data_IF_840355570620
#
_entry.id   IF_840355570620
#
_cell.length_a   1.000
_cell.length_b   1.000
_cell.length_c   1.000
_cell.angle_alpha   90.00
_cell.angle_beta   90.00
_cell.angle_gamma   90.00
#
_symmetry.space_group_name_H-M   'P 1'
#
loop_
_entity.id
_entity.type
_entity.pdbx_description
1 polymer ?
#
# COMPACT_ATOMS: atom_id res chain seq x y z
N UNK A 1 -23.94 -38.00 -17.49
CA UNK A 1 -23.85 -37.39 -18.84
C UNK A 1 -24.00 -35.97 -18.46
N UNK A 2 -22.92 -35.31 -17.66
CA UNK A 2 -23.93 -33.45 -17.32
C UNK A 2 -22.44 -32.36 -18.26
N UNK A 3 -23.37 -31.87 -18.98
CA UNK A 3 -23.05 -30.62 -20.12
C UNK A 3 -22.59 -29.49 -18.79
N UNK A 4 -21.26 -29.66 -18.99
CA UNK A 4 -20.46 -28.46 -18.42
C UNK A 4 -21.18 -27.27 -19.18
N UNK A 5 -21.68 -26.37 -18.57
CA UNK A 5 -21.85 -25.04 -18.95
C UNK A 5 -20.54 -24.01 -18.94
N UNK A 6 -19.79 -23.78 -20.57
CA UNK A 6 -18.99 -23.01 -20.40
C UNK A 6 -19.67 -21.54 -20.45
N UNK A 7 -19.42 -20.77 -19.19
CA UNK A 7 -19.93 -19.42 -18.94
C UNK A 7 -19.13 -18.48 -20.22
N UNK A 8 -19.61 -18.35 -21.34
CA UNK A 8 -18.52 -17.60 -22.54
C UNK A 8 -17.96 -15.67 -21.33
N UNK A 9 -16.88 -15.77 -21.51
CA UNK A 9 -15.63 -14.32 -21.08
C UNK A 9 -16.35 -13.46 -21.43
N UNK A 10 -17.29 -12.80 -20.66
CA UNK A 10 -18.09 -11.57 -20.50
C UNK A 10 -16.89 -10.24 -21.46
N UNK A 11 -17.25 -9.93 -22.44
CA UNK A 11 -16.57 -8.65 -23.11
C UNK A 11 -16.53 -7.38 -22.15
N UNK A 12 -15.51 -7.10 -21.92
CA UNK A 12 -15.36 -6.36 -20.35
C UNK A 12 -16.42 -4.98 -21.11
N UNK A 13 -17.00 -4.29 -20.17
CA UNK A 13 -18.00 -3.29 -20.37
C UNK A 13 -17.23 -2.04 -20.60
N UNK A 14 -17.76 -0.85 -21.47
CA UNK A 14 -16.90 0.08 -21.84
C UNK A 14 -16.94 1.20 -20.55
N UNK A 15 -16.90 0.56 -19.46
CA UNK A 15 -17.23 0.87 -18.10
C UNK A 15 -16.35 0.46 -16.90
N UNK A 16 -15.59 -0.60 -17.37
CA UNK A 16 -14.83 -1.63 -16.76
C UNK A 16 -13.49 -0.71 -16.69
N UNK A 17 -12.51 -0.31 -16.00
CA UNK A 17 -11.36 0.27 -15.67
C UNK A 17 -10.61 -0.68 -15.95
N UNK A 18 -9.37 -0.68 -16.65
CA UNK A 18 -7.61 -1.32 -16.06
C UNK A 18 -7.07 -0.81 -15.18
N UNK A 19 -6.69 -1.82 -14.58
CA UNK A 19 -5.77 -1.48 -13.28
C UNK A 19 -4.15 -2.17 -13.62
N UNK A 20 -3.26 -1.42 -13.52
CA UNK A 20 -2.06 -1.98 -13.71
C UNK A 20 -1.36 -1.41 -12.49
N UNK A 21 -0.84 -2.26 -11.87
CA UNK A 21 0.73 -1.90 -10.83
C UNK A 21 1.76 -2.66 -11.20
N UNK A 22 2.73 -1.85 -10.92
CA UNK A 22 3.59 -1.54 -10.60
C UNK A 22 4.36 -1.06 -9.36
N UNK A 23 5.62 -1.76 -9.34
CA UNK A 23 6.63 -2.06 -7.82
C UNK A 23 7.86 -1.84 -8.18
N UNK A 24 8.49 -0.99 -6.95
CA UNK A 24 10.29 -0.67 -7.20
C UNK A 24 10.58 -0.71 -5.66
N UNK A 25 11.44 -1.49 -5.43
CA UNK A 25 11.98 -1.64 -4.09
C UNK A 25 13.67 -1.70 -4.15
N UNK A 26 14.30 -1.11 -3.32
CA UNK A 26 15.87 -1.01 -3.33
C UNK A 26 15.84 -1.58 -1.50
N UNK A 27 17.03 -2.13 -1.40
CA UNK A 27 17.73 -2.63 -0.39
C UNK A 27 18.21 -1.54 0.67
N UNK A 28 18.29 -1.41 2.14
CA UNK A 28 19.11 -0.54 2.48
C UNK A 28 20.47 -0.81 2.28
N UNK A 29 21.24 0.25 2.25
CA UNK A 29 22.99 -0.08 2.15
C UNK A 29 23.30 -0.82 3.18
N UNK A 30 23.87 -1.91 2.72
CA UNK A 30 24.65 -2.92 3.65
C UNK A 30 23.63 -3.91 4.10
N UNK A 31 22.46 -3.88 3.50
CA UNK A 31 21.66 -5.01 3.98
C UNK A 31 21.12 -5.96 2.86
N UNK A 32 21.19 -7.42 2.43
CA UNK A 32 21.38 -8.49 1.51
C UNK A 32 19.73 -8.32 1.55
N UNK A 33 18.38 -8.38 2.19
CA UNK A 33 16.98 -8.14 1.91
C UNK A 33 16.84 -7.01 2.07
N UNK A 34 15.70 -6.30 1.73
CA UNK A 34 14.82 -5.70 1.94
C UNK A 34 13.80 -5.88 3.41
N UNK A 35 13.72 -5.21 4.21
CA UNK A 35 12.58 -4.81 5.15
C UNK A 35 11.54 -4.74 4.67
N UNK A 36 11.34 -4.17 3.81
CA UNK A 36 9.96 -4.09 3.34
C UNK A 36 9.58 -5.25 2.39
N UNK A 37 7.92 -5.76 2.22
CA UNK A 37 7.06 -6.57 1.46
C UNK A 37 6.11 -5.52 0.86
N UNK A 38 6.21 -6.67 -0.85
CA UNK A 38 4.90 -5.92 -1.59
C UNK A 38 4.44 -7.06 -1.84
N UNK A 39 2.89 -7.33 -2.26
CA UNK A 39 2.14 -8.07 -2.68
C UNK A 39 1.02 -7.91 -3.90
N UNK A 40 0.93 -8.38 -4.80
CA UNK A 40 -0.14 -7.92 -5.80
C UNK A 40 -1.06 -9.22 -6.03
N UNK A 41 -2.17 -9.38 -6.54
CA UNK A 41 -2.91 -10.58 -6.76
C UNK A 41 -4.20 -10.21 -7.39
N UNK A 42 -4.06 -10.64 -8.95
CA UNK A 42 -5.78 -10.36 -9.60
C UNK A 42 -6.74 -11.71 -9.15
N UNK A 43 -7.82 -11.50 -8.60
CA UNK A 43 -9.03 -12.68 -8.38
C UNK A 43 -9.27 -12.40 -9.64
N UNK A 44 -9.30 -13.17 -10.14
CA UNK A 44 -9.90 -13.11 -11.97
C UNK A 44 -11.27 -13.76 -11.66
N UNK A 45 -11.84 -14.05 -10.95
CA UNK A 45 -13.55 -15.08 -11.02
C UNK A 45 -14.71 -13.54 -10.31
N UNK A 46 -13.30 -12.23 -9.39
CA UNK A 46 -14.16 -11.35 -9.15
C UNK A 46 -13.92 -9.95 -9.24
N UNK A 47 -12.97 -10.19 -10.66
CA UNK A 47 -12.46 -8.65 -11.42
C UNK A 47 -11.87 -7.85 -10.43
N UNK A 48 -11.29 -8.05 -9.85
CA UNK A 48 -10.53 -7.31 -8.64
C UNK A 48 -9.50 -7.69 -8.41
N UNK A 49 -8.66 -6.35 -8.24
CA UNK A 49 -7.06 -6.73 -7.56
C UNK A 49 -6.93 -6.23 -6.17
N UNK A 50 -6.06 -6.66 -5.18
CA UNK A 50 -5.98 -6.83 -3.93
C UNK A 50 -4.03 -6.14 -4.19
N UNK A 51 -3.55 -5.25 -3.50
CA UNK A 51 -2.15 -5.17 -3.29
C UNK A 51 -1.98 -4.54 -1.69
N UNK A 52 -1.08 -5.20 -1.70
CA UNK A 52 -0.08 -4.59 -0.32
C UNK A 52 1.03 -4.29 -0.26
N UNK A 53 1.35 -2.87 0.30
CA UNK A 53 2.61 -2.90 1.16
C UNK A 53 2.80 -3.04 2.54
N UNK A 54 4.20 -3.37 2.81
CA UNK A 54 4.03 -3.65 4.28
C UNK A 54 5.34 -3.52 4.69
N UNK A 55 6.03 -2.59 5.88
CA UNK A 55 7.29 -2.16 6.03
C UNK A 55 7.12 -3.21 7.71
N UNK A 56 8.51 -3.87 7.74
CA UNK A 56 9.38 -4.07 9.11
C UNK A 56 9.48 -3.37 9.65
N UNK A 57 9.31 -3.69 11.03
CA UNK A 57 10.47 -2.37 12.07
C UNK A 57 11.91 -2.66 12.41
N UNK A 58 12.52 -2.33 12.04
CA UNK A 58 13.86 -2.10 12.05
C UNK A 58 14.74 -2.10 10.48
N UNK A 59 15.34 -3.35 10.31
CA UNK A 59 16.30 -3.94 9.16
C UNK A 59 16.50 -4.92 9.10
N UNK A 60 16.60 -6.26 8.12
CA UNK A 60 17.21 -6.79 8.02
C UNK A 60 16.38 -8.49 7.88
N UNK A 61 16.86 -9.46 7.83
CA UNK A 61 16.17 -10.78 8.13
C UNK A 61 14.42 -10.41 8.96
N UNK A 62 15.10 -10.05 10.33
CA UNK A 62 13.83 -10.18 11.28
C UNK A 62 12.47 -9.21 10.50
N UNK A 63 13.15 -7.81 10.19
CA UNK A 63 11.94 -7.13 9.50
C UNK A 63 11.48 -7.86 8.41
N UNK A 64 12.53 -8.54 7.42
CA UNK A 64 11.54 -8.99 5.90
C UNK A 64 10.57 -9.74 6.20
N UNK A 65 10.93 -10.68 7.45
CA UNK A 65 9.82 -11.99 7.94
C UNK A 65 8.79 -11.56 8.44
N UNK A 66 8.84 -10.20 9.34
CA UNK A 66 7.57 -9.59 9.63
C UNK A 66 6.87 -8.93 8.54
N UNK A 67 7.63 -7.99 7.95
CA UNK A 67 6.68 -7.77 6.95
C UNK A 67 6.47 -8.84 5.41
N UNK A 68 6.86 -9.67 5.00
CA UNK A 68 6.34 -10.54 4.75
C UNK A 68 5.17 -11.65 5.29
N UNK A 69 5.10 -12.02 6.48
CA UNK A 69 4.08 -12.49 7.15
C UNK A 69 2.62 -11.61 7.07
N UNK A 70 2.77 -10.35 7.54
CA UNK A 70 1.79 -9.46 7.62
C UNK A 70 1.20 -9.27 5.88
N UNK A 71 2.39 -8.80 5.10
CA UNK A 71 1.28 -8.99 3.45
C UNK A 71 0.58 -10.10 3.10
N UNK A 72 1.40 -11.03 3.59
CA UNK A 72 0.57 -12.75 3.23
C UNK A 72 -0.63 -12.36 3.91
N UNK A 73 -1.43 -12.22 5.62
CA UNK A 73 -2.39 -12.50 6.43
C UNK A 73 -3.10 -11.53 5.66
N UNK A 74 -2.70 -9.93 5.36
CA UNK A 74 -3.30 -9.17 4.58
C UNK A 74 -3.71 -9.29 3.19
N UNK A 75 -3.07 -9.69 2.11
CA UNK A 75 -3.46 -10.51 1.20
C UNK A 75 -4.61 -11.76 0.85
N UNK A 76 -4.70 -12.97 1.83
CA UNK A 76 -5.25 -13.76 2.07
C UNK A 76 -6.37 -13.57 2.85
N UNK A 77 -6.60 -12.74 3.72
CA UNK A 77 -7.95 -12.09 4.50
C UNK A 77 -9.04 -11.55 3.76
N UNK A 78 -8.16 -10.25 3.25
CA UNK A 78 -9.23 -9.58 2.20
C UNK A 78 -9.80 -10.29 0.96
N UNK A 79 -8.78 -11.49 0.27
CA UNK A 79 -8.92 -12.58 -0.59
C UNK A 79 -10.18 -12.78 -0.34
N UNK A 80 -10.69 -13.03 0.96
CA UNK A 80 -11.36 -13.79 1.64
C UNK A 80 -12.61 -13.52 1.76
N UNK A 81 -12.81 -11.99 1.19
CA UNK A 81 -14.09 -11.18 1.16
C UNK A 81 -14.81 -10.82 2.80
N UNK A 82 -13.27 -10.95 3.68
CA UNK A 82 -13.67 -10.29 4.95
C UNK A 82 -14.17 -8.58 4.69
N UNK A 83 -14.35 -8.35 5.58
CA UNK A 83 -14.44 -6.58 6.12
C UNK A 83 -13.28 -5.91 6.29
N UNK A 84 -12.75 -5.48 5.08
CA UNK A 84 -10.92 -4.36 5.61
C UNK A 84 -11.20 -3.89 6.53
N UNK A 85 -11.62 -3.91 7.53
CA UNK A 85 -11.20 -3.45 8.59
C UNK A 85 -11.17 -4.71 9.85
N UNK A 86 -11.79 -5.49 9.66
CA UNK A 86 -11.73 -6.82 10.83
C UNK A 86 -10.48 -7.62 10.09
N UNK A 87 -9.82 -7.33 8.94
CA UNK A 87 -8.90 -7.86 8.40
C UNK A 87 -7.81 -7.24 8.86
N UNK A 88 -7.81 -6.02 8.87
CA UNK A 88 -6.72 -4.60 9.80
C UNK A 88 -6.39 -5.47 11.31
N UNK A 89 -7.87 -5.35 11.85
CA UNK A 89 -7.70 -5.51 13.07
C UNK A 89 -7.16 -6.95 13.47
N UNK A 90 -7.34 -7.96 12.74
CA UNK A 90 -6.82 -9.38 12.68
C UNK A 90 -5.41 -9.52 12.66
N UNK A 91 -5.01 -8.46 11.86
CA UNK A 91 -3.59 -8.56 11.22
C UNK A 91 -2.81 -7.76 12.65
N UNK A 92 -3.28 -6.68 13.34
CA UNK A 92 -2.64 -6.11 14.25
C UNK A 92 -2.77 -6.82 15.59
N UNK A 93 -4.01 -7.69 15.72
CA UNK A 93 -3.95 -8.20 17.32
C UNK A 93 -2.75 -9.55 16.75
N UNK A 94 -3.04 -10.06 15.84
CA UNK A 94 -1.50 -11.35 15.77
C UNK A 94 -0.19 -11.03 15.48
N UNK A 95 0.35 -9.25 14.85
CA UNK A 95 1.60 -9.33 14.87
C UNK A 95 2.03 -8.73 16.67
N UNK A 96 3.36 -9.00 17.04
CA UNK A 96 4.25 -8.83 17.78
C UNK A 96 4.13 -7.98 17.93
N UNK A 97 4.57 -7.24 18.93
CA UNK A 97 4.57 -5.68 19.45
C UNK A 97 6.39 -5.03 19.70
N UNK A 98 6.74 -3.79 19.53
CA UNK A 98 7.96 -3.04 20.05
C UNK A 98 7.22 -2.68 21.61
N UNK A 99 8.10 -3.58 22.26
CA UNK A 99 7.82 -2.78 23.83
C UNK A 99 7.85 -1.72 24.11
N UNK A 100 8.93 -1.47 23.33
CA UNK A 100 9.36 0.16 23.46
C UNK A 100 8.77 0.97 22.68
N UNK A 101 8.60 1.12 21.66
CA UNK A 101 7.40 2.46 20.57
C UNK A 101 6.43 1.56 20.96
N UNK A 102 5.79 0.99 21.65
CA UNK A 102 4.40 0.34 21.95
C UNK A 102 3.52 0.79 20.45
N UNK A 103 4.22 0.22 19.10
CA UNK A 103 3.60 -0.16 17.79
C UNK A 103 3.41 -1.31 17.47
N UNK A 104 2.90 -2.11 16.75
CA UNK A 104 2.61 -3.46 15.86
C UNK A 104 4.14 -3.25 15.44
N UNK A 105 5.21 -4.91 14.91
CA UNK A 105 6.37 -4.78 14.61
C UNK A 105 5.76 -4.80 12.68
N UNK A 106 5.08 -4.38 12.59
CA UNK A 106 4.89 -3.81 10.87
C UNK A 106 4.06 -3.27 10.81
N UNK A 107 4.20 -2.14 9.81
CA UNK A 107 2.95 -1.49 9.27
C UNK A 107 2.66 -2.03 7.69
N UNK A 108 1.83 -1.43 7.84
CA UNK A 108 0.69 -2.15 6.49
C UNK A 108 -0.14 -0.71 5.14
N UNK A 109 -0.34 -1.22 4.43
CA UNK A 109 -1.18 -0.25 3.52
C UNK A 109 -2.03 -1.62 2.38
N UNK A 110 -3.43 -1.48 2.54
CA UNK A 110 -3.79 -2.26 1.70
C UNK A 110 -4.69 -1.79 0.72
N UNK A 111 -4.20 -2.26 -0.67
CA UNK A 111 -5.47 -1.52 -1.28
C UNK A 111 -6.27 -2.68 -1.79
N UNK A 112 -7.38 -2.07 -2.26
CA UNK A 112 -8.64 -3.51 -3.02
C UNK A 112 -9.68 -2.83 -3.81
N UNK A 113 -9.34 -3.15 -4.76
CA UNK A 113 -9.72 -2.09 -6.27
C UNK A 113 -10.80 -3.22 -7.03
N UNK A 114 -11.84 -2.77 -7.38
CA UNK A 114 -12.48 -3.91 -8.10
C UNK A 114 -12.61 -3.12 -9.51
N UNK A 115 -12.92 -4.05 -10.80
CA UNK A 115 -12.92 -3.30 -12.06
C UNK A 115 -13.81 -2.08 -12.76
N UNK A 116 -14.67 -2.44 -11.80
CA UNK A 116 -15.29 -0.82 -11.76
C UNK A 116 -14.84 0.20 -10.81
N UNK A 117 -13.72 0.74 -10.51
CA UNK A 117 -12.56 1.27 -9.55
C UNK A 117 -13.45 1.24 -8.20
N UNK A 118 -14.42 0.86 -7.92
CA UNK A 118 -14.71 0.68 -5.72
C UNK A 118 -13.42 0.21 -5.51
N UNK A 119 -12.81 1.13 -4.74
CA UNK A 119 -11.49 0.95 -3.88
C UNK A 119 -11.74 1.24 -2.32
N UNK A 120 -11.18 0.60 -2.05
CA UNK A 120 -11.10 0.72 -0.75
C UNK A 120 -9.63 0.63 0.35
N UNK A 121 -9.04 1.06 0.72
CA UNK A 121 -7.93 1.51 1.16
C UNK A 121 -7.86 1.55 2.55
N UNK A 122 -6.79 0.40 3.14
CA UNK A 122 -6.48 0.88 4.49
C UNK A 122 -5.06 0.87 5.02
N UNK A 123 -4.98 1.83 5.56
CA UNK A 123 -3.24 2.32 6.14
C UNK A 123 -3.28 2.43 7.66
N UNK A 124 -2.39 1.44 7.90
CA UNK A 124 -1.85 1.45 9.76
C UNK A 124 -0.39 1.62 9.81
N UNK A 125 -0.11 3.03 10.52
CA UNK A 125 1.06 3.48 10.40
C UNK A 125 2.63 3.31 9.30
N UNK A 126 1.87 3.62 8.09
CA UNK A 126 1.94 3.62 6.79
C UNK A 126 2.00 5.02 6.47
N UNK A 127 3.41 5.72 5.60
CA UNK A 127 2.88 6.99 5.30
C UNK A 127 1.72 7.09 4.20
N UNK A 128 1.36 8.12 3.87
CA UNK A 128 0.04 8.90 3.45
C UNK A 128 -0.22 7.85 1.72
N UNK A 129 -1.19 7.33 1.76
CA UNK A 129 -1.64 7.47 0.06
C UNK A 129 -1.50 8.36 -0.29
N UNK A 130 -0.89 8.56 -1.30
CA UNK A 130 -1.46 9.75 -2.48
C UNK A 130 -2.41 9.59 -3.76
N UNK A 131 -3.51 9.78 -4.35
CA UNK A 131 -4.06 9.90 -5.52
C UNK A 131 -4.12 11.34 -6.05
N UNK A 132 -3.53 10.86 -7.60
CA UNK A 132 -3.35 11.90 -8.43
C UNK A 132 -4.24 11.51 -9.65
N UNK A 133 -5.19 12.58 -9.83
CA UNK A 133 -6.05 12.89 -11.17
C UNK A 133 -5.78 13.86 -11.90
N UNK A 134 -5.46 13.22 -13.51
CA UNK A 134 -4.38 14.00 -14.58
C UNK A 134 -3.55 14.64 -13.97
N UNK A 135 -2.58 14.16 -13.31
CA UNK A 135 -1.19 14.90 -13.11
C UNK A 135 -1.44 15.76 -11.57
N UNK A 136 -2.93 15.96 -10.92
CA UNK A 136 -2.63 16.98 -9.95
C UNK A 136 -3.09 16.08 -8.69
N UNK A 137 -2.89 16.13 -7.36
CA UNK A 137 -3.28 15.56 -6.61
C UNK A 137 -4.59 15.93 -5.84
N UNK A 138 -5.01 14.85 -5.75
CA UNK A 138 -6.88 14.75 -5.13
C UNK A 138 -6.48 14.79 -3.95
N UNK A 139 -7.16 15.16 -2.65
CA UNK A 139 -7.49 15.03 -1.21
C UNK A 139 -8.42 13.59 -1.01
N UNK A 140 -7.95 12.69 -0.19
CA UNK A 140 -8.43 11.47 0.01
C UNK A 140 -8.95 11.19 0.98
N UNK A 141 -10.27 11.21 1.40
CA UNK A 141 -11.05 11.28 2.90
C UNK A 141 -10.48 10.20 3.35
N UNK A 142 -10.63 10.46 4.71
CA UNK A 142 -10.04 9.37 5.45
C UNK A 142 -11.07 9.24 6.68
N UNK A 143 -11.10 7.92 6.80
CA UNK A 143 -11.64 7.87 8.20
C UNK A 143 -10.60 7.45 9.05
N UNK A 144 -10.94 8.16 10.72
CA UNK A 144 -9.82 7.24 11.51
C UNK A 144 -10.33 6.37 12.29
N UNK A 145 -9.76 5.68 12.74
CA UNK A 145 -10.35 4.32 13.38
C UNK A 145 -9.57 3.81 15.00
N UNK A 146 -10.02 4.67 16.01
CA UNK A 146 -9.27 4.01 17.43
C UNK A 146 -8.73 2.52 17.15
N UNK A 147 -7.79 2.08 17.42
CA UNK A 147 -7.87 0.29 18.19
C UNK A 147 -7.61 0.10 19.52
N UNK A 148 -8.27 0.05 19.65
CA UNK A 148 -8.35 -0.79 21.04
C UNK A 148 -7.88 -1.67 21.34
N UNK A 149 -6.72 -1.77 21.98
CA UNK A 149 -5.56 -2.47 22.03
C UNK A 149 -4.86 -2.25 23.37
N UNK A 150 -5.00 -2.66 24.79
CA UNK A 150 -4.12 -2.14 25.99
C UNK A 150 -2.56 -1.55 25.92
N UNK A 151 -2.09 -2.74 24.95
CA UNK A 151 -0.41 -2.50 25.04
C UNK A 151 -0.18 -1.20 23.69
N UNK A 152 -1.07 -1.05 22.75
CA UNK A 152 -0.95 -0.19 21.69
C UNK A 152 -1.05 1.79 22.35
N UNK A 153 -0.46 2.46 22.57
CA UNK A 153 -1.24 4.07 22.48
C UNK A 153 -1.12 4.79 21.46
N UNK A 154 -2.48 5.55 21.63
CA UNK A 154 -2.85 6.71 20.62
C UNK A 154 -2.30 5.91 18.62
N UNK A 155 -2.56 4.75 18.66
CA UNK A 155 -2.57 4.29 17.18
C UNK A 155 -4.07 3.80 16.78
N UNK A 156 -3.83 4.09 15.97
CA UNK A 156 -5.31 4.36 14.70
C UNK A 156 -5.15 3.56 13.28
N UNK A 157 -6.01 3.21 12.78
CA UNK A 157 -6.13 2.65 11.53
C UNK A 157 -6.80 4.04 11.00
N UNK A 158 -6.86 4.33 9.42
CA UNK A 158 -7.09 5.19 8.20
C UNK A 158 -8.10 4.16 7.33
N UNK A 159 -9.04 4.26 6.88
CA UNK A 159 -9.91 3.98 5.96
C UNK A 159 -10.34 4.78 4.90
N UNK A 160 -9.95 4.45 3.86
CA UNK A 160 -10.50 5.05 2.70
C UNK A 160 -11.70 4.35 1.78
N UNK A 161 -12.59 5.03 1.26
CA UNK A 161 -13.46 4.61 0.29
C UNK A 161 -14.05 5.47 -0.69
N UNK A 162 -13.61 4.81 -2.11
CA UNK A 162 -13.99 6.12 -3.12
C UNK A 162 -13.65 5.55 -4.52
N UNK A 163 -14.55 6.48 -5.42
CA UNK A 163 -14.29 5.41 -6.66
C UNK A 163 -12.88 6.24 -7.55
N UNK A 164 -12.48 5.44 -8.20
CA UNK A 164 -11.13 5.55 -9.30
C UNK A 164 -12.11 6.22 -10.68
N UNK A 165 -11.37 7.07 -11.18
CA UNK A 165 -11.33 7.58 -12.32
C UNK A 165 -10.44 6.93 -13.36
N UNK A 166 -10.72 7.13 -14.97
CA UNK A 166 -9.67 6.34 -15.38
C UNK A 166 -8.26 7.63 -15.29
N UNK A 167 -7.31 6.96 -15.35
CA UNK A 167 -5.90 7.22 -15.60
C UNK A 167 -5.78 8.17 -14.13
N UNK A 168 -6.17 7.43 -12.97
CA UNK A 168 -6.14 8.21 -12.12
C UNK A 168 -4.59 7.19 -11.51
N UNK A 169 -3.76 7.87 -10.48
CA UNK A 169 -2.76 7.14 -10.09
C UNK A 169 -2.54 6.98 -8.51
N UNK A 170 -2.67 6.01 -7.99
CA UNK A 170 -2.56 5.29 -6.47
C UNK A 170 -1.22 5.29 -6.28
N UNK A 171 -0.64 5.91 -5.37
CA UNK A 171 0.91 6.04 -5.00
C UNK A 171 1.16 5.84 -3.68
N UNK A 172 1.80 4.41 -2.87
CA UNK A 172 2.16 4.46 -1.53
C UNK A 172 3.73 4.13 -1.82
N UNK A 173 4.21 4.30 -0.51
CA UNK A 173 5.63 4.17 -0.01
C UNK A 173 5.89 3.73 1.63
N UNK A 174 7.22 3.12 1.95
CA UNK A 174 6.88 2.79 2.78
C UNK A 174 8.12 4.08 3.42
N UNK A 175 8.55 4.11 4.46
CA UNK A 175 9.44 5.24 5.63
C UNK A 175 10.72 5.50 4.86
N UNK A 176 11.10 4.01 4.47
CA UNK A 176 12.53 3.97 3.93
C UNK A 176 12.59 5.21 2.50
N UNK A 177 11.03 5.57 1.96
CA UNK A 177 11.29 6.72 1.13
C UNK A 177 11.08 7.97 1.24
N UNK A 178 10.23 8.62 2.71
CA UNK A 178 10.09 9.63 3.23
C UNK A 178 11.25 10.34 3.99
N UNK A 179 12.13 9.25 4.49
CA UNK A 179 12.89 9.35 5.67
C UNK A 179 14.57 9.38 4.96
N UNK A 180 14.39 9.24 3.56
CA UNK A 180 15.68 9.02 2.60
C UNK A 180 16.42 10.17 2.94
N UNK A 181 17.55 10.35 3.26
CA UNK A 181 18.73 11.62 3.45
C UNK A 181 17.96 11.91 4.92
N UNK A 182 18.05 11.27 6.00
CA UNK A 182 17.22 11.68 7.17
C UNK A 182 19.05 11.92 7.57
N UNK A 183 19.03 12.88 8.41
CA UNK A 183 20.25 13.10 9.42
C UNK A 183 21.18 13.64 8.36
N UNK A 184 20.96 14.20 7.19
CA UNK A 184 21.87 14.77 6.74
C UNK A 184 21.46 16.58 6.33
N UNK A 185 22.82 17.02 6.25
CA UNK A 185 23.02 18.95 6.53
C UNK A 185 21.72 19.30 5.65
N UNK A 186 21.17 18.82 4.77
CA UNK A 186 20.73 19.40 3.50
C UNK A 186 19.08 19.05 3.70
N UNK A 187 18.64 17.71 4.79
CA UNK A 187 17.61 16.81 4.71
C UNK A 187 17.31 16.04 5.82
N UNK A 188 17.71 16.93 7.33
CA UNK A 188 18.00 16.64 8.83
C UNK A 188 16.37 15.57 9.18
N UNK A 189 15.49 15.91 8.78
CA UNK A 189 13.85 15.03 8.93
C UNK A 189 13.68 13.91 7.61
N UNK A 190 14.71 14.44 6.61
CA UNK A 190 14.30 13.28 5.68
C UNK A 190 13.69 14.40 4.55
N UNK A 191 12.85 12.88 3.26
CA UNK A 191 12.52 13.84 2.21
C UNK A 191 10.64 14.23 2.10
N UNK A 192 10.16 13.52 3.43
CA UNK A 192 8.60 14.06 4.19
C UNK A 192 7.87 14.31 3.12
N UNK A 193 7.61 15.67 3.33
CA UNK A 193 6.23 15.91 2.46
C UNK A 193 7.08 16.33 1.25
N UNK A 194 8.14 16.62 1.28
CA UNK A 194 8.77 16.16 -0.70
C UNK A 194 8.29 15.64 -1.32
N UNK A 195 8.34 14.44 -1.19
CA UNK A 195 8.08 12.79 -1.41
C UNK A 195 6.66 13.46 -2.98
N UNK A 196 5.83 13.73 -2.12
CA UNK A 196 4.88 14.44 -2.66
C UNK A 196 4.80 15.37 -3.50
N UNK A 197 5.31 16.35 -3.43
CA UNK A 197 5.92 17.60 -4.44
C UNK A 197 6.34 16.71 -5.84
N UNK A 198 7.61 15.98 -5.26
CA UNK A 198 8.48 15.35 -6.71
C UNK A 198 7.84 14.45 -7.65
N UNK A 199 6.88 13.90 -6.87
CA UNK A 199 5.71 12.99 -7.64
C UNK A 199 4.93 13.61 -8.68
N UNK A 200 4.24 14.67 -7.95
CA UNK A 200 3.25 15.63 -8.59
C UNK A 200 4.01 16.34 -9.64
N UNK A 201 5.33 16.77 -9.61
CA UNK A 201 6.18 17.24 -10.40
C UNK A 201 6.30 16.69 -11.52
N UNK A 202 6.63 15.25 -11.27
CA UNK A 202 7.37 14.00 -12.03
C UNK A 202 5.93 13.71 -12.84
N UNK A 203 5.18 13.33 -12.28
CA UNK A 203 3.74 13.06 -13.33
C UNK A 203 3.19 13.83 -13.88
N UNK A 204 3.14 15.75 -13.49
CA UNK A 204 2.89 16.60 -14.49
C UNK A 204 4.15 16.49 -15.71
N UNK A 205 4.67 16.47 -15.62
CA UNK A 205 6.04 16.13 -16.69
C UNK A 205 6.19 14.96 -17.53
N UNK A 206 5.89 13.87 -17.20
CA UNK A 206 5.52 12.76 -17.43
C UNK A 206 4.32 11.37 -16.89
N UNK A 207 3.26 12.00 -17.62
CA UNK A 207 2.30 11.20 -17.16
C UNK A 207 2.32 9.46 -17.27
N UNK A 208 2.83 8.84 -18.15
CA UNK A 208 3.17 7.64 -18.47
C UNK A 208 3.69 6.55 -17.38
N UNK A 209 4.79 8.04 -16.30
CA UNK A 209 6.20 7.06 -15.95
C UNK A 209 5.53 5.86 -14.18
N UNK A 210 6.42 4.76 -14.60
CA UNK A 210 5.89 3.61 -13.31
C UNK A 210 6.50 3.70 -12.57
N UNK A 211 6.86 3.19 -11.26
CA UNK A 211 7.19 3.26 -10.26
C UNK A 211 8.63 3.26 -10.20
N UNK A 212 9.36 1.79 -11.44
CA UNK A 212 10.69 2.07 -11.39
C UNK A 212 11.05 3.62 -12.16
N UNK A 213 9.93 4.84 -13.09
CA UNK A 213 10.41 5.47 -13.07
C UNK A 213 10.18 7.38 -12.48
N UNK A 214 9.96 6.76 -11.58
CA UNK A 214 9.43 7.80 -10.24
C UNK A 214 10.78 7.68 -9.33
N UNK A 215 11.21 6.79 -9.55
CA UNK A 215 12.25 6.70 -8.19
C UNK A 215 13.49 7.86 -8.15
N UNK A 216 13.43 8.07 -7.13
CA UNK A 216 14.21 9.16 -6.08
C UNK A 216 15.63 8.59 -7.36
N UNK A 217 16.56 10.11 -7.44
CA UNK A 217 18.19 9.58 -7.96
C UNK A 217 18.47 9.76 -6.30
N UNK A 218 18.72 8.16 -5.68
CA UNK A 218 19.47 7.98 -4.62
C UNK A 218 20.83 9.10 -5.27
N UNK A 219 21.50 9.73 -4.23
CA UNK A 219 22.19 10.84 -3.64
C UNK A 219 22.67 10.37 -2.72
#
# INVERSE_FOLDING_TARGET
>A
MGERVYKKKGRMKESDIFIEVDCFQKNKAGNIVCGDSYMSQKLKEEDRIISVLSDGLGSGIKASVLSAMTATMAMNYTAMNESILQTALSIIHTLPKDMVRKISYSTFCIFDIDCFGNTRIVEYESPAVYLFRRGQAVEIRKKKIPIEREDLENTFLWISEFKLEKEDRLICFSDGVSQSGMGSSNMPFGWDEGVGIYIAETLSQYPGKTANGIKAKSY
#
